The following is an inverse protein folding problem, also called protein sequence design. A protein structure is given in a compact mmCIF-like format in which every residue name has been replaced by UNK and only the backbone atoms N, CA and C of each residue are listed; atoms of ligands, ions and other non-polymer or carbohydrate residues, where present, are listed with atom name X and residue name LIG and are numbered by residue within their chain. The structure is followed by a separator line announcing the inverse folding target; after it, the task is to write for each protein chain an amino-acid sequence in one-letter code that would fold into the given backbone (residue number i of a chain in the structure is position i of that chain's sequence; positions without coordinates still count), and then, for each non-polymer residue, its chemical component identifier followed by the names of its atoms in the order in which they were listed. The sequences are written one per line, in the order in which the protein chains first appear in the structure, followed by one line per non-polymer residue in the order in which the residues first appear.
data_IF_991645937058
#
_entry.id   IF_991645937058
#
_cell.length_a   1.000
_cell.length_b   1.000
_cell.length_c   1.000
_cell.angle_alpha   90.00
_cell.angle_beta   90.00
_cell.angle_gamma   90.00
#
_symmetry.space_group_name_H-M   'P 1'
#
loop_
_entity.id
_entity.type
_entity.pdbx_description
1 polymer ?
#
# COMPACT_ATOMS: atom_id res chain seq x y z
N UNK A 1 -0.01 13.74 -15.62
CA UNK A 1 -0.15 13.91 -14.05
C UNK A 1 -0.68 13.03 -14.09
N UNK A 2 -0.52 11.15 -13.12
CA UNK A 2 -1.12 10.24 -12.47
C UNK A 2 -2.05 11.17 -11.53
N UNK A 3 -3.17 11.21 -12.05
CA UNK A 3 -4.32 11.72 -10.70
C UNK A 3 -3.94 10.73 -9.49
N UNK A 4 -3.36 10.97 -8.37
CA UNK A 4 -3.08 10.08 -7.39
C UNK A 4 -4.56 9.33 -6.70
N UNK A 5 -5.09 8.11 -6.97
CA UNK A 5 -6.25 7.77 -6.60
C UNK A 5 -6.37 7.66 -5.21
N UNK A 6 -7.21 9.07 -5.03
CA UNK A 6 -7.16 9.21 -3.19
C UNK A 6 -8.27 8.01 -2.84
N UNK A 7 -8.06 7.28 -2.05
CA UNK A 7 -8.81 6.37 -1.31
C UNK A 7 -9.71 6.83 -0.68
N UNK A 8 -11.21 6.68 -0.56
CA UNK A 8 -12.70 6.84 -0.26
C UNK A 8 -12.33 7.14 1.73
N UNK A 9 -11.68 6.16 2.19
CA UNK A 9 -11.40 6.32 3.40
C UNK A 9 -10.28 5.57 3.79
N UNK A 10 -10.01 5.94 4.90
CA UNK A 10 -8.63 5.12 5.27
C UNK A 10 -8.72 4.94 7.37
N UNK A 11 -8.72 3.66 7.58
CA UNK A 11 -8.44 3.86 9.36
C UNK A 11 -7.20 2.32 9.43
N UNK A 12 -6.59 3.07 10.38
CA UNK A 12 -5.44 2.70 11.01
C UNK A 12 -5.71 2.47 13.07
N UNK A 13 -5.88 1.26 13.38
CA UNK A 13 -5.29 1.08 14.84
C UNK A 13 -3.92 -0.05 14.99
N UNK A 14 -4.19 0.39 16.47
CA UNK A 14 -2.69 -0.82 16.99
C UNK A 14 -3.45 -1.90 17.74
N UNK A 15 -2.82 -3.16 17.32
CA UNK A 15 -3.16 -4.47 17.94
C UNK A 15 -2.99 -4.44 19.60
N UNK A 16 -3.43 -4.74 20.40
CA UNK A 16 -2.67 -5.68 21.74
C UNK A 16 -1.22 -5.97 21.66
N UNK A 17 -1.16 -6.80 20.49
CA UNK A 17 0.05 -7.45 20.21
C UNK A 17 1.67 -6.74 19.74
N UNK A 18 1.08 -5.09 19.53
CA UNK A 18 2.50 -4.52 18.80
C UNK A 18 2.31 -4.50 17.35
N UNK A 19 1.36 -5.51 16.50
CA UNK A 19 1.05 -5.28 15.12
C UNK A 19 -0.10 -4.16 14.82
N UNK A 20 -0.04 -3.68 13.88
CA UNK A 20 -0.99 -2.07 13.13
C UNK A 20 -2.24 -2.75 12.40
N UNK A 21 -3.32 -2.55 12.44
CA UNK A 21 -4.42 -3.30 11.83
C UNK A 21 -4.72 -1.83 10.70
N UNK A 22 -4.83 -1.86 9.37
CA UNK A 22 -5.59 -0.80 8.17
C UNK A 22 -6.14 -1.45 7.64
N UNK A 23 -7.31 -0.39 7.01
CA UNK A 23 -8.01 -0.99 6.30
C UNK A 23 -8.36 0.74 5.72
N UNK A 24 -7.97 0.28 4.23
CA UNK A 24 -8.26 1.17 3.55
C UNK A 24 -9.72 1.08 2.27
N UNK A 25 -10.35 1.58 1.92
CA UNK A 25 -11.46 1.79 1.09
C UNK A 25 -11.24 2.32 -0.06
N UNK A 26 -10.93 1.91 -1.14
CA UNK A 26 -11.02 2.54 -2.75
C UNK A 26 -11.96 2.21 -2.91
N UNK A 27 -12.00 3.31 -4.48
CA UNK A 27 -13.19 3.27 -5.20
C UNK A 27 -12.58 2.16 -6.44
N UNK A 28 -13.93 1.73 -7.09
CA UNK A 28 -13.97 0.37 -7.93
C UNK A 28 -13.39 0.72 -9.14
N UNK A 29 -12.99 -0.04 -9.45
CA UNK A 29 -11.90 0.67 -11.01
C UNK A 29 -13.13 0.40 -11.99
N UNK A 30 -13.93 -0.46 -12.28
CA UNK A 30 -14.83 -0.72 -13.17
C UNK A 30 -16.53 -0.59 -13.07
N UNK A 31 -16.57 -0.23 -11.84
CA UNK A 31 -17.91 0.35 -11.25
C UNK A 31 -17.35 1.57 -10.54
N UNK A 32 -17.15 2.68 -10.47
CA UNK A 32 -17.64 3.60 -9.94
C UNK A 32 -18.28 3.72 -8.30
N UNK A 33 -19.26 3.34 -8.29
CA UNK A 33 -19.98 2.64 -6.99
C UNK A 33 -19.94 1.80 -6.52
N UNK A 34 -18.72 1.04 -6.79
CA UNK A 34 -18.45 -0.12 -6.22
C UNK A 34 -17.30 0.32 -5.32
N UNK A 35 -16.28 -0.86 -4.42
CA UNK A 35 -15.56 -0.24 -3.67
C UNK A 35 -14.40 -1.28 -3.47
N UNK A 36 -13.30 -1.03 -3.35
CA UNK A 36 -12.42 -2.47 -2.74
C UNK A 36 -11.85 -2.06 -1.69
N UNK A 37 -12.22 -3.11 -0.57
CA UNK A 37 -11.67 -2.87 1.18
C UNK A 37 -10.24 -3.38 1.20
N UNK A 38 -9.33 -2.65 1.42
CA UNK A 38 -8.43 -3.92 1.78
C UNK A 38 -7.65 -3.64 3.47
N UNK A 39 -8.01 -4.57 3.77
CA UNK A 39 -7.62 -4.84 5.45
C UNK A 39 -6.23 -5.59 5.31
N UNK A 40 -5.22 -5.14 6.51
CA UNK A 40 -3.39 -5.34 6.15
C UNK A 40 -3.32 -5.51 7.71
N UNK A 41 -3.08 -6.49 7.91
CA UNK A 41 -1.83 -6.48 8.85
C UNK A 41 -0.59 -6.30 9.20
N UNK A 42 0.17 -5.29 9.49
CA UNK A 42 1.79 -5.09 9.69
C UNK A 42 2.29 -5.10 11.26
N UNK A 43 3.58 -5.98 10.55
CA UNK A 43 4.16 -5.92 12.05
C UNK A 43 5.80 -5.00 11.76
N UNK A 44 6.27 -4.53 12.72
CA UNK A 44 7.40 -3.89 12.85
C UNK A 44 8.49 -4.83 13.39
N UNK A 45 9.10 -5.54 12.45
CA UNK A 45 10.44 -6.35 12.24
C UNK A 45 11.37 -5.69 12.29
N UNK A 46 12.57 -6.64 12.39
CA UNK A 46 14.29 -6.19 12.46
C UNK A 46 14.54 -5.55 11.19
N UNK A 47 13.80 -5.47 9.73
CA UNK A 47 13.97 -5.06 8.98
C UNK A 47 13.07 -3.72 8.34
N UNK A 48 11.97 -3.72 9.33
CA UNK A 48 10.61 -2.51 8.76
C UNK A 48 9.58 -2.94 9.11
N UNK A 49 8.74 -2.37 8.37
CA UNK A 49 7.02 -2.91 8.69
C UNK A 49 7.30 -4.13 8.07
N UNK A 50 6.94 -5.13 7.67
CA UNK A 50 6.27 -5.89 6.58
C UNK A 50 4.62 -6.59 6.90
N UNK A 51 3.87 -6.78 6.12
CA UNK A 51 2.77 -7.09 5.95
C UNK A 51 2.32 -8.17 5.96
N UNK A 52 2.06 -8.60 7.11
CA UNK A 52 1.59 -10.18 7.88
C UNK A 52 0.70 -10.69 7.09
N UNK A 53 -0.89 -10.10 7.02
CA UNK A 53 -1.84 -10.43 6.26
C UNK A 53 -2.03 -9.82 5.77
N UNK A 54 -2.84 -9.97 4.93
CA UNK A 54 -3.66 -8.94 3.56
C UNK A 54 -5.06 -9.75 3.05
N UNK A 55 -5.95 -8.88 2.87
CA UNK A 55 -7.36 -9.15 2.52
C UNK A 55 -7.96 -8.35 1.98
N UNK A 56 -8.06 -8.70 0.10
CA UNK A 56 -8.87 -7.42 -0.24
C UNK A 56 -10.30 -7.76 -0.98
N UNK A 57 -11.43 -6.95 -0.43
CA UNK A 57 -12.60 -7.69 -0.98
C UNK A 57 -13.35 -6.47 -1.70
N UNK A 58 -13.67 -6.86 -2.77
CA UNK A 58 -14.82 -6.03 -3.79
C UNK A 58 -16.32 -6.35 -3.19
N UNK A 59 -16.64 -5.07 -3.04
CA UNK A 59 -17.96 -4.81 -2.51
C UNK A 59 -19.10 -4.20 -3.78
N UNK A 60 -20.00 -4.70 -4.19
CA UNK A 60 -20.69 -4.23 -5.37
C UNK A 60 -21.40 -2.84 -4.81
N UNK A 61 -22.14 -2.29 -5.66
CA UNK A 61 -22.72 -0.98 -5.51
C UNK A 61 -24.89 -1.56 -4.43
N UNK A 62 -24.95 -2.64 -4.98
CA UNK A 62 -25.70 -3.34 -4.30
C UNK A 62 -25.35 -4.26 -2.97
N UNK A 63 -24.49 -4.29 -2.76
CA UNK A 63 -23.96 -4.46 -1.01
C UNK A 63 -23.20 -5.93 -1.33
N UNK A 64 -23.34 -6.80 -2.31
CA UNK A 64 -22.55 -7.80 -2.19
C UNK A 64 -21.32 -7.80 -2.04
N UNK A 65 -20.54 -8.75 -1.56
CA UNK A 65 -19.11 -9.20 -1.19
C UNK A 65 -18.45 -10.22 -1.89
N UNK A 66 -17.40 -10.18 -2.57
CA UNK A 66 -16.75 -11.23 -3.22
C UNK A 66 -14.64 -11.22 -2.48
N UNK A 67 -14.22 -12.30 -1.84
CA UNK A 67 -12.77 -12.15 -2.20
C UNK A 67 -12.23 -11.67 -3.51
N UNK A 68 -11.19 -10.92 -3.52
CA UNK A 68 -10.67 -10.83 -4.26
C UNK A 68 -9.19 -11.49 -4.04
N UNK A 69 -8.32 -12.43 -5.64
CA UNK A 69 -7.05 -12.90 -5.13
C UNK A 69 -6.25 -12.68 -4.51
N UNK A 70 -5.90 -13.02 -3.48
CA UNK A 70 -4.45 -12.36 -2.70
C UNK A 70 -3.48 -12.23 -3.99
N UNK A 71 -2.94 -11.24 -3.64
CA UNK A 71 -1.53 -11.02 -4.53
C UNK A 71 -0.55 -10.75 -4.08
N UNK A 72 -0.08 -11.78 -4.60
CA UNK A 72 1.51 -12.29 -3.95
C UNK A 72 2.45 -11.37 -3.89
N UNK A 73 2.77 -10.47 -3.14
CA UNK A 73 3.87 -9.24 -2.96
C UNK A 73 5.01 -10.15 -4.08
N UNK A 74 5.11 -9.19 -5.18
CA UNK A 74 6.25 -9.18 -6.38
C UNK A 74 6.86 -8.03 -5.31
N UNK A 75 7.92 -9.12 -4.26
CA UNK A 75 9.28 -8.41 -3.38
C UNK A 75 9.30 -7.26 -4.81
N UNK A 76 9.43 -5.72 -4.29
CA UNK A 76 9.71 -5.20 -5.06
C UNK A 76 11.24 -4.91 -5.02
N UNK A 77 12.19 -5.10 -5.96
CA UNK A 77 13.72 -4.69 -6.39
C UNK A 77 13.67 -3.55 -5.29
N UNK A 78 14.70 -3.40 -4.12
CA UNK A 78 15.22 -2.15 -3.78
C UNK A 78 15.25 -1.40 -4.60
N UNK A 79 14.88 -0.19 -5.08
CA UNK A 79 14.96 0.77 -6.10
C UNK A 79 16.72 1.00 -5.59
N UNK A 80 17.78 0.28 -5.68
CA UNK A 80 19.04 0.96 -5.82
C UNK A 80 18.85 2.46 -6.31
N UNK A 81 18.92 3.45 -5.66
CA UNK A 81 19.61 4.61 -6.17
C UNK A 81 20.80 5.10 -6.46
N UNK A 82 21.37 4.91 -7.50
CA UNK A 82 22.61 5.19 -7.51
C UNK A 82 23.17 6.65 -7.24
N UNK A 83 24.29 6.13 -5.68
CA UNK A 83 25.15 6.75 -5.13
C UNK A 83 25.77 8.25 -5.70
N UNK A 84 25.47 9.36 -5.44
CA UNK A 84 25.52 10.94 -6.27
C UNK A 84 27.34 10.87 -6.41
N UNK A 85 27.73 10.79 -7.90
CA UNK A 85 28.63 10.94 -7.99
C UNK A 85 29.05 12.73 -7.56
N UNK A 86 29.54 12.78 -6.75
CA UNK A 86 29.86 13.78 -6.42
C UNK A 86 31.63 14.18 -6.91
N UNK A 87 31.80 15.08 -8.31
CA UNK A 87 33.05 15.39 -8.85
C UNK A 87 32.41 16.89 -9.96
N UNK A 88 32.32 18.16 -9.41
CA UNK A 88 32.27 19.39 -10.03
C UNK A 88 33.41 19.77 -9.47
N UNK A 89 34.64 19.90 -9.36
CA UNK A 89 35.50 20.64 -9.35
C UNK A 89 35.49 21.90 -9.73
N UNK A 90 35.39 23.05 -9.22
CA UNK A 90 35.64 24.07 -9.54
C UNK A 90 36.85 24.59 -9.89
N UNK A 91 36.99 24.63 -11.45
CA UNK A 91 38.40 24.88 -11.70
C UNK A 91 38.61 27.24 -11.53
N UNK A 92 38.96 27.61 -10.69
CA UNK A 92 38.96 28.86 -10.94
C UNK A 92 40.60 29.28 -11.23
N UNK A 93 41.05 29.61 -12.22
CA UNK A 93 42.40 30.56 -12.66
C UNK A 93 41.74 31.28 -13.85
#
# INVERSE_FOLDING_TARGET
MAERQKYKARFTSKLPNGDFLGLTVWPGKSDPNAEVLTIQIRRQGSAGWETVHRVAIYRTSDGRYSLLPERTPVSQPAKNEPAGSDEASESFE
#
